data_IF_134917703475
#
_entry.id   IF_134917703475
#
_cell.length_a   1.000
_cell.length_b   1.000
_cell.length_c   1.000
_cell.angle_alpha   90.00
_cell.angle_beta   90.00
_cell.angle_gamma   90.00
#
_symmetry.space_group_name_H-M   'P 1'
#
loop_
_entity.id
_entity.type
_entity.pdbx_description
1 polymer ?
#
# COMPACT_ATOMS: atom_id res chain seq x y z
N UNK A 1 -14.14 -25.05 23.44
CA UNK A 1 -12.82 -25.34 22.90
C UNK A 1 -13.00 -24.90 21.02
N UNK A 2 -12.11 -23.92 20.92
CA UNK A 2 -12.11 -23.63 19.38
C UNK A 2 -10.66 -24.34 19.92
N UNK A 3 -10.74 -25.53 18.53
CA UNK A 3 -9.44 -26.04 17.66
C UNK A 3 -8.84 -24.50 17.01
N UNK A 4 -8.01 -23.97 17.84
CA UNK A 4 -7.44 -23.06 16.69
C UNK A 4 -6.56 -23.65 15.86
N UNK A 5 -6.64 -23.51 14.88
CA UNK A 5 -5.86 -24.11 13.72
C UNK A 5 -4.65 -23.34 13.80
N UNK A 6 -3.40 -23.85 14.78
CA UNK A 6 -1.96 -23.56 14.72
C UNK A 6 -1.24 -23.68 13.43
N UNK A 7 0.09 -23.17 13.73
CA UNK A 7 0.89 -22.62 12.70
C UNK A 7 0.84 -24.14 11.65
N UNK A 8 0.96 -25.07 12.16
CA UNK A 8 1.41 -26.53 12.06
C UNK A 8 0.73 -27.32 10.38
N UNK A 9 -1.17 -27.02 11.00
CA UNK A 9 -2.15 -26.59 9.28
C UNK A 9 -1.89 -26.11 8.50
N UNK A 10 -1.48 -25.01 8.67
CA UNK A 10 -0.74 -23.77 7.30
C UNK A 10 0.31 -24.20 6.87
N UNK A 11 1.46 -24.93 7.40
CA UNK A 11 2.52 -25.44 6.66
C UNK A 11 2.00 -26.42 5.97
N UNK A 12 1.11 -27.65 7.06
CA UNK A 12 0.90 -28.36 5.88
C UNK A 12 0.24 -28.47 4.22
N UNK A 13 -0.84 -27.23 4.71
CA UNK A 13 -1.84 -26.95 3.79
C UNK A 13 -0.78 -26.46 2.22
N UNK A 14 0.15 -25.67 2.99
CA UNK A 14 0.93 -24.72 1.93
C UNK A 14 1.78 -25.70 1.54
N UNK A 15 2.54 -26.57 2.18
CA UNK A 15 3.37 -27.60 1.02
C UNK A 15 2.84 -28.72 0.44
N UNK A 16 1.09 -28.50 0.78
CA UNK A 16 0.50 -29.62 -0.33
C UNK A 16 0.15 -28.93 -1.42
N UNK A 17 0.21 -27.22 -1.18
CA UNK A 17 -0.55 -26.46 -2.09
C UNK A 17 1.18 -26.46 -3.60
N UNK A 18 2.40 -26.27 -3.06
CA UNK A 18 3.53 -26.31 -3.85
C UNK A 18 4.35 -27.59 -4.43
N UNK A 19 4.18 -27.52 -5.93
CA UNK A 19 4.58 -28.33 -6.65
C UNK A 19 6.42 -28.41 -6.53
N UNK A 20 6.96 -29.88 -7.18
CA UNK A 20 8.67 -29.81 -6.41
C UNK A 20 8.83 -28.87 -7.73
N UNK A 21 8.63 -28.40 -8.53
CA UNK A 21 8.99 -28.24 -10.19
C UNK A 21 9.26 -26.36 -9.95
N UNK A 22 8.09 -25.98 -8.26
CA UNK A 22 7.98 -24.46 -8.59
C UNK A 22 9.40 -24.16 -8.02
N UNK A 23 9.58 -25.00 -6.91
CA UNK A 23 11.34 -25.02 -5.98
C UNK A 23 12.52 -25.80 -6.56
N UNK A 24 12.32 -26.03 -8.03
CA UNK A 24 13.89 -26.51 -8.40
C UNK A 24 14.12 -27.72 -8.48
N UNK A 25 12.93 -28.41 -7.88
CA UNK A 25 13.17 -30.18 -7.20
C UNK A 25 12.57 -30.85 -8.71
N UNK A 26 13.34 -32.01 -9.20
CA UNK A 26 12.76 -32.94 -9.98
C UNK A 26 10.85 -33.73 -10.03
N UNK A 27 10.47 -33.17 -11.28
CA UNK A 27 9.51 -33.82 -11.28
C UNK A 27 9.54 -35.30 -11.22
N UNK A 28 9.49 -36.10 -10.20
CA UNK A 28 9.71 -37.78 -9.89
C UNK A 28 8.13 -37.99 -10.93
N UNK A 29 8.55 -39.19 -11.56
CA UNK A 29 7.74 -39.69 -12.51
C UNK A 29 6.49 -40.73 -11.60
N UNK A 30 6.85 -40.94 -10.20
CA UNK A 30 6.05 -42.20 -9.66
C UNK A 30 5.70 -41.29 -8.01
N UNK A 31 5.01 -40.09 -8.24
CA UNK A 31 4.37 -38.90 -7.15
C UNK A 31 2.97 -39.52 -6.67
N UNK A 32 2.87 -40.14 -5.15
CA UNK A 32 1.78 -40.47 -4.88
C UNK A 32 1.13 -39.68 -4.18
N UNK A 33 2.09 -38.30 -3.62
CA UNK A 33 1.90 -37.32 -2.69
C UNK A 33 1.55 -35.88 -3.58
N UNK A 34 0.43 -35.37 -3.35
CA UNK A 34 0.07 -34.12 -3.69
C UNK A 34 0.92 -32.84 -3.19
N UNK A 35 1.88 -32.06 -3.73
CA UNK A 35 2.94 -30.85 -3.31
C UNK A 35 4.36 -31.64 -3.19
N UNK A 36 4.91 -30.84 -2.26
CA UNK A 36 6.11 -31.48 -1.41
C UNK A 36 6.18 -32.30 -0.48
N UNK A 37 7.13 -33.44 -0.55
CA UNK A 37 7.89 -33.83 0.86
C UNK A 37 7.69 -33.61 1.88
N UNK A 38 7.92 -34.46 3.25
CA UNK A 38 8.21 -33.32 4.20
C UNK A 38 10.04 -33.43 4.18
N UNK A 39 10.28 -34.64 3.80
CA UNK A 39 12.15 -34.45 3.14
C UNK A 39 12.56 -33.36 2.34
N UNK A 40 11.60 -32.98 1.56
CA UNK A 40 11.57 -31.94 0.57
C UNK A 40 11.43 -30.49 1.40
N UNK A 41 10.30 -30.20 2.13
CA UNK A 41 9.88 -28.83 2.61
C UNK A 41 11.53 -28.82 4.00
N UNK A 42 11.45 -29.68 4.23
CA UNK A 42 12.66 -29.94 5.82
C UNK A 42 14.56 -29.80 5.00
N UNK A 43 14.34 -30.33 4.19
CA UNK A 43 16.03 -29.94 3.23
C UNK A 43 15.78 -28.28 2.62
N UNK A 44 14.92 -28.15 2.10
CA UNK A 44 14.56 -26.55 1.58
C UNK A 44 14.76 -25.29 2.88
N UNK A 45 14.44 -25.74 3.72
CA UNK A 45 14.13 -24.70 4.70
C UNK A 45 15.30 -25.13 5.94
N UNK A 46 16.23 -26.37 5.85
CA UNK A 46 17.46 -26.44 6.25
C UNK A 46 17.16 -26.85 8.19
N UNK A 47 16.15 -27.37 8.19
CA UNK A 47 15.44 -27.80 9.46
C UNK A 47 15.47 -29.66 9.38
N UNK A 48 15.61 -30.25 10.63
CA UNK A 48 15.04 -31.80 10.35
C UNK A 48 13.82 -32.08 10.09
N UNK A 49 13.30 -33.06 9.65
CA UNK A 49 12.36 -33.97 8.88
C UNK A 49 11.23 -33.92 10.42
N UNK A 50 11.97 -34.39 11.61
CA UNK A 50 11.32 -34.91 12.86
C UNK A 50 10.89 -33.42 13.42
N UNK A 51 11.74 -32.70 13.58
CA UNK A 51 11.16 -31.27 13.96
C UNK A 51 10.21 -30.64 12.90
N UNK A 52 10.28 -30.44 11.10
CA UNK A 52 8.69 -30.40 10.75
C UNK A 52 7.40 -31.13 11.22
N UNK A 53 7.94 -32.31 11.22
CA UNK A 53 6.35 -33.17 11.78
C UNK A 53 6.02 -32.50 12.94
N UNK A 54 6.93 -32.33 13.88
CA UNK A 54 6.39 -31.80 15.19
C UNK A 54 5.74 -30.51 14.92
N UNK A 55 6.06 -29.80 14.11
CA UNK A 55 5.91 -28.53 13.98
C UNK A 55 3.91 -28.81 13.03
N UNK A 56 4.18 -29.44 12.18
CA UNK A 56 2.92 -29.77 11.51
C UNK A 56 1.73 -30.49 12.92
N UNK A 57 2.29 -31.01 13.47
CA UNK A 57 1.94 -32.17 14.29
C UNK A 57 0.86 -30.56 15.46
N UNK A 58 1.58 -30.20 15.40
CA UNK A 58 1.16 -28.62 16.44
C UNK A 58 1.94 -29.02 17.71
N UNK A 59 2.82 -30.08 18.41
CA UNK A 59 3.53 -30.66 18.77
C UNK A 59 5.19 -29.55 19.53
N UNK A 60 5.02 -28.79 18.25
CA UNK A 60 6.56 -27.99 18.58
C UNK A 60 5.71 -26.73 18.37
N UNK A 61 5.10 -25.95 19.44
CA UNK A 61 4.36 -24.72 19.49
C UNK A 61 4.98 -23.25 19.41
N UNK A 62 6.46 -22.89 19.36
CA UNK A 62 6.96 -21.67 19.43
C UNK A 62 8.19 -21.85 18.58
N UNK A 63 8.28 -22.01 16.93
CA UNK A 63 9.43 -22.24 16.52
C UNK A 63 9.72 -20.52 16.68
N UNK A 64 11.36 -20.95 16.22
CA UNK A 64 11.90 -19.14 15.90
C UNK A 64 11.57 -18.36 15.07
N UNK A 65 11.86 -17.52 14.90
CA UNK A 65 11.70 -16.54 13.75
C UNK A 65 12.58 -16.86 12.89
N UNK A 66 13.88 -17.35 12.75
CA UNK A 66 14.99 -17.84 12.10
C UNK A 66 14.00 -19.08 11.21
N UNK A 67 13.63 -19.71 12.07
CA UNK A 67 12.55 -21.00 11.47
C UNK A 67 11.32 -21.05 10.55
N UNK A 68 10.92 -20.22 10.83
CA UNK A 68 9.64 -18.88 10.32
C UNK A 68 10.44 -18.68 8.86
N UNK A 69 11.48 -17.69 8.81
CA UNK A 69 11.53 -17.00 7.76
C UNK A 69 12.34 -18.31 6.61
N UNK A 70 12.82 -19.16 7.36
CA UNK A 70 13.19 -19.99 6.76
C UNK A 70 12.00 -21.23 5.62
N UNK A 71 11.09 -21.34 6.58
CA UNK A 71 10.15 -21.87 5.86
C UNK A 71 9.22 -21.11 5.09
N UNK A 72 9.12 -19.79 5.23
CA UNK A 72 8.31 -19.09 4.43
C UNK A 72 9.00 -18.80 2.98
N UNK A 73 10.20 -18.75 2.97
CA UNK A 73 10.91 -18.93 1.62
C UNK A 73 10.95 -20.38 1.37
N UNK A 74 11.24 -21.16 1.77
CA UNK A 74 10.87 -22.49 0.88
C UNK A 74 9.17 -22.81 0.96
N UNK A 75 8.55 -22.31 1.37
CA UNK A 75 6.96 -22.45 0.71
C UNK A 75 6.69 -21.42 -0.08
N UNK A 76 7.17 -20.26 -0.75
CA UNK A 76 7.34 -19.12 -0.94
C UNK A 76 6.35 -18.55 -0.92
N UNK A 77 5.89 -18.04 0.42
CA UNK A 77 4.89 -17.39 0.93
C UNK A 77 4.60 -16.20 0.68
N UNK A 78 3.21 -15.85 -0.05
CA UNK A 78 3.10 -14.32 0.24
C UNK A 78 3.28 -13.36 1.13
N UNK A 79 3.48 -12.59 1.37
CA UNK A 79 3.54 -11.68 2.91
C UNK A 79 2.73 -11.53 3.43
N UNK A 80 1.43 -12.00 2.84
CA UNK A 80 0.03 -11.73 4.19
C UNK A 80 0.33 -13.26 5.03
N UNK A 81 1.04 -14.45 4.28
CA UNK A 81 0.87 -15.96 4.48
C UNK A 81 2.06 -15.74 5.07
N UNK A 82 3.42 -15.22 4.95
CA UNK A 82 4.51 -14.70 5.80
C UNK A 82 3.66 -14.42 7.30
N UNK A 83 3.19 -13.25 6.86
CA UNK A 83 2.58 -12.19 7.97
C UNK A 83 1.69 -12.93 9.17
N UNK A 84 0.88 -14.03 8.04
CA UNK A 84 0.08 -14.82 8.99
C UNK A 84 0.93 -16.14 9.37
N UNK A 85 1.24 -16.47 9.60
CA UNK A 85 2.42 -17.92 9.76
C UNK A 85 3.03 -17.09 10.82
N UNK A 86 3.85 -16.02 10.95
CA UNK A 86 4.36 -15.48 12.12
C UNK A 86 2.83 -15.67 13.26
N UNK A 87 1.95 -14.69 12.74
CA UNK A 87 0.97 -14.53 14.20
C UNK A 87 0.49 -15.56 14.62
N UNK A 88 0.44 -16.99 13.84
CA UNK A 88 -0.62 -18.09 14.36
C UNK A 88 0.78 -18.78 15.06
N UNK A 89 1.90 -18.29 14.88
CA UNK A 89 3.18 -18.94 15.50
C UNK A 89 3.69 -18.20 16.69
N UNK A 90 2.68 -17.16 17.39
CA UNK A 90 3.04 -16.07 18.18
C UNK A 90 4.23 -15.23 18.33
N UNK A 91 4.57 -14.96 16.85
CA UNK A 91 5.81 -14.10 16.54
C UNK A 91 5.49 -12.90 16.02
N UNK A 92 6.16 -11.76 15.99
CA UNK A 92 5.41 -10.50 15.47
C UNK A 92 5.86 -10.88 13.96
N UNK A 93 5.24 -10.75 13.09
CA UNK A 93 6.12 -10.19 11.68
C UNK A 93 7.11 -9.69 11.42
N UNK A 94 8.09 -10.12 10.57
CA UNK A 94 9.78 -9.51 10.32
C UNK A 94 9.18 -7.51 9.41
N UNK A 95 9.67 -6.74 10.05
CA UNK A 95 9.60 -5.73 9.49
C UNK A 95 10.02 -5.77 7.45
N UNK A 96 8.91 -4.87 7.17
CA UNK A 96 9.66 -4.62 5.75
C UNK A 96 10.51 -4.08 5.59
N UNK A 97 11.38 -4.50 4.47
CA UNK A 97 12.91 -3.42 4.77
C UNK A 97 12.67 -2.15 3.63
N UNK A 98 12.12 -2.06 2.78
CA UNK A 98 11.57 -1.29 2.09
C UNK A 98 10.17 -0.96 2.16
N UNK A 99 9.86 0.42 1.48
CA UNK A 99 8.02 0.76 0.82
C UNK A 99 8.15 0.62 -0.49
N UNK A 100 6.55 -0.27 -1.14
CA UNK A 100 6.17 -0.52 -2.44
C UNK A 100 6.65 0.80 -3.21
N UNK A 101 7.54 0.37 -4.44
CA UNK A 101 7.94 1.42 -5.29
C UNK A 101 7.60 1.15 -6.96
N UNK A 102 6.17 -0.27 -6.66
CA UNK A 102 5.67 -0.23 -8.18
C UNK A 102 4.02 -0.47 -7.77
N UNK A 103 3.47 -0.37 -8.66
CA UNK A 103 2.17 -0.91 -8.40
C UNK A 103 1.65 -2.21 -9.07
N UNK A 104 1.13 -3.25 -8.79
CA UNK A 104 0.56 -4.24 -8.69
C UNK A 104 -0.29 -4.20 -10.19
N UNK A 105 -0.10 -4.84 -11.71
CA UNK A 105 -0.80 -5.13 -12.37
C UNK A 105 -2.53 -4.87 -12.04
N UNK A 106 -3.02 -5.84 -11.15
CA UNK A 106 -4.02 -5.90 -10.12
C UNK A 106 -4.68 -4.31 -10.14
N UNK A 107 -3.87 -3.51 -9.25
CA UNK A 107 -3.96 -2.30 -8.95
C UNK A 107 -3.81 -1.03 -10.64
N UNK A 108 -3.19 -1.07 -11.69
CA UNK A 108 -3.19 -0.82 -12.44
C UNK A 108 -4.26 -1.46 -13.26
N UNK A 109 -4.67 -2.16 -13.47
CA UNK A 109 -6.35 -3.19 -14.36
C UNK A 109 -7.13 -1.73 -13.44
N UNK A 110 -7.24 -1.86 -12.86
CA UNK A 110 -8.47 -0.96 -11.53
C UNK A 110 -8.75 0.08 -11.97
N UNK A 111 -7.30 1.26 -11.66
CA UNK A 111 -7.21 2.51 -12.19
C UNK A 111 -7.45 2.69 -13.55
N UNK A 112 -7.49 2.13 -14.61
CA UNK A 112 -7.52 1.98 -16.18
C UNK A 112 -8.73 1.64 -16.15
N UNK A 113 -9.59 1.12 -15.34
CA UNK A 113 -11.04 0.75 -15.37
C UNK A 113 -12.06 1.89 -14.72
N UNK A 114 -11.39 2.52 -13.89
CA UNK A 114 -12.17 3.27 -13.13
C UNK A 114 -12.25 4.85 -13.75
N UNK A 115 -11.86 4.62 -15.31
CA UNK A 115 -11.63 6.05 -15.92
C UNK A 115 -12.35 6.86 -15.80
N UNK A 116 -13.90 6.93 -15.42
CA UNK A 116 -14.99 7.93 -14.96
C UNK A 116 -14.30 8.69 -13.65
N UNK A 117 -13.55 7.91 -12.79
CA UNK A 117 -13.68 8.67 -11.29
C UNK A 117 -12.32 9.23 -11.30
N UNK A 118 -11.92 10.13 -10.94
CA UNK A 118 -10.07 10.96 -10.44
C UNK A 118 -10.02 9.92 -9.52
N UNK A 119 -8.91 8.77 -9.95
CA UNK A 119 -8.01 7.90 -9.35
C UNK A 119 -6.23 8.19 -9.50
N UNK A 120 -6.14 8.20 -8.12
CA UNK A 120 -4.73 8.40 -8.18
C UNK A 120 -3.84 7.23 -6.94
N UNK A 121 -2.50 6.57 -7.06
CA UNK A 121 -2.48 5.74 -6.15
C UNK A 121 -1.15 6.65 -5.90
N UNK A 122 -0.86 6.26 -4.16
CA UNK A 122 0.29 6.71 -3.64
C UNK A 122 0.73 5.98 -2.89
N UNK A 123 2.53 6.03 -2.38
CA UNK A 123 3.01 4.76 -1.49
C UNK A 123 2.67 5.23 -0.05
N UNK A 124 2.76 4.01 0.89
CA UNK A 124 2.81 4.90 1.97
C UNK A 124 3.17 6.08 2.88
N UNK A 125 4.08 6.44 2.12
CA UNK A 125 4.63 8.14 2.85
C UNK A 125 3.83 9.25 1.67
N UNK A 126 3.00 8.71 1.12
CA UNK A 126 1.97 9.81 0.32
C UNK A 126 2.25 10.75 -0.80
N UNK A 127 3.58 9.72 -1.69
CA UNK A 127 4.18 9.84 -3.10
C UNK A 127 3.23 9.08 -3.99
N UNK A 128 2.96 10.52 -4.73
CA UNK A 128 2.27 9.92 -5.46
C UNK A 128 3.20 8.76 -6.98
N UNK A 129 2.67 7.86 -7.23
CA UNK A 129 3.13 6.68 -8.34
C UNK A 129 2.39 6.71 -9.27
N UNK A 130 0.78 6.67 -9.35
CA UNK A 130 -0.03 7.28 -10.79
C UNK A 130 -1.20 7.41 -10.46
N UNK A 131 -1.84 7.75 -11.87
CA UNK A 131 -2.95 8.14 -11.87
C UNK A 131 -3.54 8.28 -13.11
N UNK A 132 -4.98 8.21 -12.87
CA UNK A 132 -5.50 7.85 -14.21
C UNK A 132 -6.11 9.51 -14.55
N UNK A 133 -6.55 9.66 -15.87
CA UNK A 133 -6.92 11.03 -16.86
C UNK A 133 -7.39 12.10 -16.03
N UNK A 134 -8.72 11.26 -15.63
CA UNK A 134 -9.69 12.05 -14.79
C UNK A 134 -9.12 12.80 -13.44
N UNK A 135 -8.24 11.86 -12.57
CA UNK A 135 -7.14 12.82 -11.77
C UNK A 135 -6.74 14.04 -12.56
N UNK A 136 -6.13 13.61 -13.68
CA UNK A 136 -4.88 14.52 -13.49
C UNK A 136 -5.72 15.73 -14.29
N UNK A 137 -7.35 15.39 -14.99
CA UNK A 137 -7.95 16.59 -15.16
C UNK A 137 -8.40 17.88 -14.05
N UNK A 138 -8.96 17.04 -12.74
CA UNK A 138 -9.14 17.42 -11.96
C UNK A 138 -8.19 18.46 -11.05
N UNK A 139 -6.71 17.87 -10.46
CA UNK A 139 -6.02 18.26 -9.50
C UNK A 139 -4.92 18.62 -10.12
N UNK A 140 -4.52 18.67 -11.86
CA UNK A 140 -3.88 19.11 -12.70
C UNK A 140 -2.68 17.55 -12.65
N UNK A 141 -1.98 18.25 -13.98
CA UNK A 141 -1.32 16.64 -14.23
C UNK A 141 0.06 16.31 -13.87
N UNK A 142 0.20 15.70 -12.84
CA UNK A 142 1.59 15.58 -12.00
C UNK A 142 2.83 14.82 -12.84
N UNK A 143 2.23 14.94 -14.33
CA UNK A 143 3.56 14.48 -15.33
C UNK A 143 5.31 14.98 -15.37
N UNK A 144 4.95 16.68 -15.04
CA UNK A 144 5.79 17.54 -15.04
C UNK A 144 6.72 17.76 -13.55
N UNK A 145 6.14 17.43 -12.41
CA UNK A 145 6.24 17.66 -10.93
C UNK A 145 7.26 15.92 -10.62
N UNK A 146 8.75 16.19 -10.11
CA UNK A 146 9.84 15.55 -9.86
C UNK A 146 9.90 16.16 -8.48
N UNK A 147 11.12 14.79 -8.03
CA UNK A 147 11.27 14.96 -6.67
C UNK A 147 10.29 15.05 -5.73
N UNK A 148 10.55 15.86 -4.57
CA UNK A 148 9.72 16.26 -3.37
C UNK A 148 8.28 16.65 -3.48
N UNK A 149 8.48 17.15 -4.47
CA UNK A 149 6.93 17.73 -5.20
C UNK A 149 5.69 16.75 -5.48
N UNK A 150 6.20 15.54 -5.69
CA UNK A 150 5.45 14.68 -5.98
C UNK A 150 4.80 14.02 -4.48
N UNK A 151 5.35 14.36 -3.64
CA UNK A 151 4.86 13.65 -2.14
C UNK A 151 3.82 14.75 -1.89
N UNK A 152 2.73 14.22 -1.24
CA UNK A 152 1.69 15.33 -0.94
C UNK A 152 2.31 15.75 0.64
N UNK A 153 2.50 15.17 1.81
CA UNK A 153 2.95 15.30 2.67
C UNK A 153 4.45 16.67 2.42
N UNK A 154 4.88 16.58 1.55
CA UNK A 154 5.81 17.59 1.10
C UNK A 154 4.93 18.95 1.05
N UNK A 155 4.08 18.63 0.09
CA UNK A 155 3.61 20.20 -0.24
C UNK A 155 3.01 20.67 0.37
N UNK A 156 2.29 19.76 1.68
CA UNK A 156 1.68 20.64 2.36
C UNK A 156 2.33 21.13 3.48
N UNK A 157 3.11 21.09 3.93
CA UNK A 157 4.34 21.55 4.95
C UNK A 157 5.23 22.43 4.38
N UNK A 158 5.64 22.46 3.08
CA UNK A 158 6.35 23.51 2.02
C UNK A 158 5.78 24.98 1.91
N UNK A 159 4.27 24.56 2.10
CA UNK A 159 3.06 25.86 1.13
C UNK A 159 2.97 25.61 -0.31
N UNK A 160 3.83 24.47 -1.02
CA UNK A 160 3.07 23.82 -2.37
C UNK A 160 1.80 24.03 -2.44
N UNK A 161 1.40 25.29 -3.62
CA UNK A 161 0.05 25.51 -3.60
C UNK A 161 -0.71 23.98 -3.97
N UNK A 162 -2.57 24.22 -3.25
CA UNK A 162 -3.26 22.90 -4.18
C UNK A 162 -4.25 23.34 -4.33
N UNK A 163 -4.89 22.11 -5.24
CA UNK A 163 -6.51 22.70 -5.80
C UNK A 163 -7.32 22.82 -4.42
N UNK A 164 -6.95 21.89 -3.37
CA UNK A 164 -7.93 21.18 -2.35
C UNK A 164 -8.17 22.69 -1.79
N UNK A 165 -9.20 23.69 -1.26
CA UNK A 165 -9.48 24.44 -0.11
C UNK A 165 -9.42 23.50 0.82
N UNK A 166 -9.04 24.50 1.98
CA UNK A 166 -9.07 23.83 3.20
C UNK A 166 -9.06 24.85 4.25
N UNK A 167 -10.41 24.82 5.40
CA UNK A 167 -10.25 26.12 6.20
C UNK A 167 -8.74 25.62 7.80
N UNK A 168 -9.21 26.17 8.47
CA UNK A 168 -7.82 26.91 8.98
C UNK A 168 -7.59 24.83 9.76
N UNK A 169 -9.07 24.63 10.39
CA UNK A 169 -9.58 23.23 10.88
C UNK A 169 -8.56 22.10 10.53
N UNK A 170 -9.51 22.09 9.05
CA UNK A 170 -9.29 20.83 7.98
C UNK A 170 -7.69 20.91 7.87
N UNK A 171 -6.81 21.96 8.11
CA UNK A 171 -5.54 22.16 7.73
C UNK A 171 -5.19 21.53 8.83
N UNK A 172 -4.88 21.76 9.80
CA UNK A 172 -4.87 21.52 10.96
C UNK A 172 -4.84 19.70 11.18
N UNK A 173 -6.01 19.09 10.87
CA UNK A 173 -6.11 17.96 11.19
C UNK A 173 -5.59 17.11 10.14
N UNK A 174 -5.92 17.65 8.99
CA UNK A 174 -4.70 16.71 7.96
C UNK A 174 -3.10 17.03 8.00
N UNK A 175 -3.10 18.21 8.64
CA UNK A 175 -1.24 18.20 9.36
C UNK A 175 -1.08 16.84 9.90
N UNK A 176 -2.20 16.60 11.12
CA UNK A 176 -2.11 15.61 12.19
C UNK A 176 -1.93 14.45 11.74
N UNK A 177 -2.98 14.21 11.04
CA UNK A 177 -3.01 12.76 9.82
C UNK A 177 -2.03 12.59 9.68
N UNK A 178 -1.14 13.54 8.79
CA UNK A 178 -0.40 13.25 7.88
C UNK A 178 1.02 12.66 8.32
N UNK A 179 0.88 13.62 9.85
CA UNK A 179 2.55 13.02 11.09
C UNK A 179 2.01 11.59 11.26
N UNK A 180 0.60 11.43 11.52
CA UNK A 180 0.45 9.76 12.06
C UNK A 180 0.67 8.92 11.12
N UNK A 181 0.39 8.90 9.78
CA UNK A 181 0.42 8.39 8.53
C UNK A 181 1.86 7.52 8.38
N UNK A 182 2.98 8.91 8.30
CA UNK A 182 4.32 8.78 8.40
C UNK A 182 5.23 7.99 9.60
N UNK A 183 4.40 8.07 10.70
CA UNK A 183 4.93 7.30 11.63
C UNK A 183 4.26 5.58 11.51
N UNK A 184 3.10 5.76 11.18
CA UNK A 184 2.75 4.22 10.97
C UNK A 184 3.77 3.53 9.68
N UNK A 185 4.09 4.36 8.72
CA UNK A 185 4.85 3.97 7.82
C UNK A 185 5.94 3.63 8.30
N UNK A 186 6.84 4.35 9.00
CA UNK A 186 8.37 4.20 9.60
C UNK A 186 7.98 3.21 10.86
N UNK A 187 6.81 2.86 11.57
CA UNK A 187 6.62 1.24 12.21
C UNK A 187 6.93 0.25 11.51
N UNK A 188 5.91 0.24 9.54
CA UNK A 188 6.38 -0.19 9.12
C UNK A 188 7.56 -1.39 8.24
N UNK A 189 8.34 -0.08 7.72
CA UNK A 189 9.01 0.22 7.04
C UNK A 189 10.70 1.06 7.91
N UNK A 190 11.17 0.67 8.84
CA UNK A 190 12.28 1.39 9.96
C UNK A 190 13.62 1.52 9.02
N UNK A 191 13.46 0.84 8.01
CA UNK A 191 14.95 0.88 7.34
C UNK A 191 14.86 1.21 5.82
N UNK A 192 13.64 1.54 5.46
CA UNK A 192 13.59 2.56 4.41
C UNK A 192 14.33 3.30 4.12
N UNK A 193 15.40 4.10 3.47
CA UNK A 193 16.39 5.17 3.62
C UNK A 193 15.91 6.32 2.68
N UNK A 194 14.65 6.15 2.20
CA UNK A 194 13.88 7.23 1.23
C UNK A 194 12.85 7.94 2.50
N UNK A 195 12.56 6.93 3.01
CA UNK A 195 11.25 7.28 4.56
C UNK A 195 11.92 7.91 5.34
N UNK A 196 12.94 7.54 5.50
CA UNK A 196 14.17 8.28 6.43
C UNK A 196 14.01 9.79 6.42
N UNK A 197 14.99 9.84 4.96
CA UNK A 197 15.27 10.95 4.90
C UNK A 197 14.29 11.86 3.94
N UNK A 198 13.23 11.65 3.60
CA UNK A 198 11.85 12.41 3.99
C UNK A 198 11.46 12.83 5.26
N UNK A 199 11.74 12.62 5.85
CA UNK A 199 11.06 12.89 7.40
C UNK A 199 12.18 14.24 7.60
N UNK A 200 13.84 13.62 7.27
CA UNK A 200 14.72 14.33 8.12
C UNK A 200 14.22 15.94 7.52
N UNK A 201 14.21 15.77 6.10
CA UNK A 201 13.98 17.09 5.23
C UNK A 201 12.82 17.62 5.66
N UNK A 202 11.47 17.11 5.82
CA UNK A 202 10.36 17.87 6.59
C UNK A 202 10.93 18.28 8.09
N UNK A 203 11.12 17.60 8.91
CA UNK A 203 11.75 18.31 9.78
C UNK A 203 12.69 19.49 9.96
N UNK A 204 13.74 19.78 8.80
CA UNK A 204 14.39 20.94 8.41
C UNK A 204 13.27 21.89 7.55
N UNK A 205 12.52 21.51 7.03
CA UNK A 205 11.88 22.20 6.09
C UNK A 205 11.08 23.07 7.07
N UNK A 206 9.84 22.37 7.81
CA UNK A 206 8.87 23.20 8.39
C UNK A 206 9.04 22.89 9.87
N UNK A 207 9.12 23.72 10.68
CA UNK A 207 8.90 24.03 12.25
C UNK A 207 7.15 23.57 12.57
N UNK A 208 6.50 23.46 11.66
CA UNK A 208 5.35 22.80 12.14
C UNK A 208 5.51 21.33 12.32
N UNK A 209 6.04 20.95 10.69
CA UNK A 209 6.04 19.47 10.94
C UNK A 209 6.52 18.74 12.05
N UNK A 210 8.07 19.69 12.43
CA UNK A 210 8.50 19.05 13.23
C UNK A 210 7.95 19.24 15.15
N UNK A 211 7.12 20.31 14.85
CA UNK A 211 6.18 20.48 16.38
C UNK A 211 5.24 19.01 16.42
N UNK A 212 4.86 18.96 15.09
CA UNK A 212 3.99 17.76 15.30
C UNK A 212 4.64 16.21 15.60
N UNK A 213 5.26 16.28 14.80
CA UNK A 213 6.26 15.03 14.73
C UNK A 213 6.89 14.91 16.30
N UNK A 214 7.08 15.89 17.12
CA UNK A 214 7.50 15.53 18.60
C UNK A 214 6.35 15.20 19.56
N UNK A 215 5.39 15.80 19.36
CA UNK A 215 4.23 15.58 19.71
C UNK A 215 3.46 14.34 20.21
N UNK A 216 3.71 13.27 19.23
CA UNK A 216 3.59 11.74 19.19
C UNK A 216 2.10 11.76 19.32
N UNK A 217 1.19 12.71 18.57
CA UNK A 217 -0.36 12.73 18.64
C UNK A 217 -0.72 11.51 17.50
N UNK A 218 -1.69 10.84 18.06
CA UNK A 218 -2.30 9.71 17.10
C UNK A 218 -3.84 10.27 17.30
N UNK A 219 -4.16 11.05 15.95
CA UNK A 219 -5.82 10.93 16.01
C UNK A 219 -5.90 10.78 14.56
N UNK A 220 -6.96 10.42 14.10
CA UNK A 220 -7.55 10.02 13.13
C UNK A 220 -9.10 10.02 12.39
N UNK A 221 -9.70 11.12 12.92
CA UNK A 221 -10.21 11.68 12.32
C UNK A 221 -10.87 12.81 11.62
N UNK A 222 -10.51 12.71 10.04
CA UNK A 222 -10.94 13.74 9.11
C UNK A 222 -12.08 14.05 8.41
N UNK A 223 -13.09 14.93 7.69
CA UNK A 223 -13.94 14.74 6.93
C UNK A 223 -13.32 14.04 5.50
N UNK A 224 -14.12 13.07 4.70
CA UNK A 224 -14.11 12.87 3.67
C UNK A 224 -14.60 13.71 2.54
N UNK A 225 -15.39 14.73 2.75
CA UNK A 225 -15.43 15.74 1.88
C UNK A 225 -14.36 16.64 1.39
N UNK A 226 -13.57 17.32 0.78
CA UNK A 226 -13.15 17.80 -0.02
C UNK A 226 -13.72 18.66 -1.41
N UNK A 227 -13.42 20.41 -0.83
CA UNK A 227 -13.25 21.05 -1.90
C UNK A 227 -12.33 21.52 -2.80
N UNK A 228 -12.21 20.84 -4.36
CA UNK A 228 -11.64 21.56 -5.18
C UNK A 228 -11.50 23.18 -6.32
N UNK A 229 -10.81 23.97 -5.64
CA UNK A 229 -10.80 25.11 -6.50
C UNK A 229 -10.54 24.52 -8.23
N UNK A 230 -11.41 24.23 -9.16
CA UNK A 230 -11.01 23.92 -10.56
C UNK A 230 -10.94 25.06 -11.17
N UNK A 231 -9.71 25.26 -12.09
CA UNK A 231 -9.92 27.05 -12.79
C UNK A 231 -10.36 27.19 -13.81
N UNK A 232 -11.31 25.93 -14.42
CA UNK A 232 -12.55 26.06 -15.71
C UNK A 232 -14.34 25.74 -15.20
N UNK A 233 -14.07 25.19 -14.17
CA UNK A 233 -15.50 24.82 -13.46
C UNK A 233 -15.80 25.25 -12.00
N UNK A 234 -14.89 26.02 -11.70
CA UNK A 234 -14.94 26.54 -10.22
C UNK A 234 -14.62 25.50 -8.86
N UNK A 235 -15.59 25.61 -8.15
CA UNK A 235 -15.27 24.95 -6.86
C UNK A 235 -15.99 23.97 -6.78
N UNK A 236 -15.66 22.32 -6.97
CA UNK A 236 -16.38 21.46 -6.60
C UNK A 236 -16.08 20.96 -5.50
N UNK A 237 -16.92 20.33 -4.63
CA UNK A 237 -16.92 19.70 -3.70
C UNK A 237 -17.08 18.00 -3.81
N UNK A 238 -16.87 17.12 -3.37
CA UNK A 238 -16.25 15.55 -3.72
C UNK A 238 -15.73 15.07 -2.17
N UNK A 239 -16.64 13.82 -2.29
CA UNK A 239 -16.00 13.02 -1.78
C UNK A 239 -14.68 11.89 -1.86
N UNK A 240 -13.68 11.68 -0.88
CA UNK A 240 -12.52 10.97 -1.19
C UNK A 240 -12.04 10.85 -0.10
N UNK A 241 -12.07 9.08 -0.72
CA UNK A 241 -12.01 7.61 -0.14
C UNK A 241 -10.33 7.33 0.04
N UNK A 242 -9.97 7.00 0.86
CA UNK A 242 -8.51 6.58 0.87
C UNK A 242 -9.15 4.78 1.16
N UNK A 243 -8.68 4.41 -0.13
CA UNK A 243 -8.98 2.67 0.10
C UNK A 243 -6.85 1.99 0.11
N UNK A 244 -6.71 1.21 1.10
CA UNK A 244 -5.34 0.46 0.91
C UNK A 244 -5.76 -0.72 0.24
N UNK A 245 -4.84 -1.25 -0.38
CA UNK A 245 -4.45 -2.33 -1.38
C UNK A 245 -3.73 -3.39 -0.45
N UNK A 246 -4.26 -4.74 0.11
CA UNK A 246 -4.08 -5.91 0.59
C UNK A 246 -3.18 -6.00 0.24
N UNK A 247 -1.80 -6.55 0.49
CA UNK A 247 -0.52 -7.42 -0.16
C UNK A 247 0.54 -5.89 -0.52
N UNK A 248 -0.09 -4.73 -0.15
CA UNK A 248 1.20 -3.64 -0.88
C UNK A 248 1.01 -2.23 -0.63
N UNK A 249 0.49 -1.92 0.94
CA UNK A 249 0.44 -0.90 1.44
C UNK A 249 -0.22 0.43 0.90
N UNK A 250 -0.26 -0.17 -0.69
CA UNK A 250 -0.75 1.05 -1.57
C UNK A 250 -1.63 1.77 -1.35
N UNK A 251 -1.86 2.89 -1.50
CA UNK A 251 -3.41 3.81 -1.08
C UNK A 251 -3.45 4.42 -2.45
N UNK A 252 -4.74 4.11 -2.77
CA UNK A 252 -6.15 4.33 -3.42
C UNK A 252 -6.70 5.80 -3.11
N UNK A 253 -6.36 6.55 -3.89
CA UNK A 253 -7.07 8.07 -3.46
C UNK A 253 -8.45 8.10 -4.46
N UNK A 254 -9.47 8.13 -4.39
CA UNK A 254 -10.69 8.09 -5.12
C UNK A 254 -11.75 9.32 -4.86
N UNK A 255 -12.02 10.13 -5.81
CA UNK A 255 -12.78 11.53 -5.66
C UNK A 255 -14.25 10.90 -6.44
N UNK A 256 -15.36 11.05 -5.61
CA UNK A 256 -16.56 10.68 -6.08
C UNK A 256 -17.46 11.63 -5.78
N UNK A 257 -18.62 12.18 -6.68
CA UNK A 257 -19.86 13.05 -6.20
C UNK A 257 -21.47 12.35 -5.82
N UNK A 258 -21.80 13.19 -4.72
CA UNK A 258 -23.26 12.69 -4.74
C UNK A 258 -23.91 12.42 -6.23
N UNK A 259 -24.84 11.50 -6.25
CA UNK A 259 -24.91 11.49 -7.78
C UNK A 259 -26.13 12.50 -7.68
N UNK A 260 -25.99 12.83 -9.15
CA UNK A 260 -26.99 14.05 -9.66
C UNK A 260 -26.97 14.95 -9.33
N UNK A 261 -25.78 15.58 -8.15
CA UNK A 261 -25.98 16.61 -7.39
C UNK A 261 -24.78 17.64 -8.31
N UNK A 262 -25.21 19.01 -8.28
CA UNK A 262 -24.40 19.91 -9.08
C UNK A 262 -23.25 19.93 -9.14
N UNK A 263 -22.31 19.29 -8.46
CA UNK A 263 -21.25 18.84 -8.35
C UNK A 263 -21.04 17.61 -9.15
N UNK A 264 -21.67 16.73 -8.98
CA UNK A 264 -21.33 15.44 -10.27
C UNK A 264 -21.82 15.99 -11.35
N UNK A 265 -22.34 17.06 -11.89
CA UNK A 265 -22.14 17.80 -13.42
C UNK A 265 -21.49 18.23 -13.86
N UNK A 266 -20.59 19.37 -12.68
CA UNK A 266 -19.24 19.98 -12.86
C UNK A 266 -18.18 18.77 -13.03
N UNK A 267 -17.97 17.77 -12.30
CA UNK A 267 -16.95 16.57 -12.43
C UNK A 267 -17.29 16.09 -13.90
N UNK A 268 -18.22 15.53 -14.51
CA UNK A 268 -18.61 15.04 -15.45
C UNK A 268 -18.00 16.15 -16.45
N UNK A 269 -17.91 17.65 -16.42
CA UNK A 269 -17.36 18.60 -17.07
C UNK A 269 -15.66 18.66 -16.69
N UNK A 270 -15.18 18.75 -16.37
CA UNK A 270 -13.91 18.34 -15.57
C UNK A 270 -13.13 16.63 -17.08
N UNK A 271 -14.07 16.24 -16.47
CA UNK A 271 -13.29 14.87 -17.70
C UNK A 271 -13.62 15.10 -19.13
N UNK A 272 -14.53 15.74 -19.65
CA UNK A 272 -14.78 16.19 -20.72
C UNK A 272 -13.54 17.34 -21.23
N UNK A 273 -13.34 18.27 -20.52
CA UNK A 273 -12.15 19.03 -20.89
C UNK A 273 -10.97 18.65 -20.68
N UNK A 274 -10.47 17.64 -19.86
CA UNK A 274 -9.44 16.72 -19.87
C UNK A 274 -8.97 15.92 -20.84
N UNK A 275 -10.07 14.92 -20.96
CA UNK A 275 -10.18 14.60 -22.81
C UNK A 275 -9.65 15.57 -23.83
N UNK A 276 -10.26 16.82 -23.89
CA UNK A 276 -9.80 17.66 -25.30
C UNK A 276 -8.76 17.97 -25.05
N UNK A 277 -7.88 18.09 -24.00
CA UNK A 277 -6.35 18.61 -23.87
C UNK A 277 -5.25 17.66 -23.90
N UNK A 278 -5.79 16.16 -23.51
CA UNK A 278 -4.79 15.43 -24.18
C UNK A 278 -4.98 15.44 -25.83
N UNK A 279 -6.35 15.23 -26.59
CA UNK A 279 -6.69 14.97 -28.41
C UNK A 279 -5.49 16.22 -28.85
N UNK A 280 -5.48 17.36 -28.17
CA UNK A 280 -4.80 18.85 -28.87
C UNK A 280 -3.36 18.44 -28.62
N UNK A 281 -2.51 17.45 -27.41
CA UNK A 281 -1.17 17.54 -26.90
C UNK A 281 -1.23 16.29 -28.01
N UNK A 282 -1.49 15.37 -28.39
CA UNK A 282 -1.39 14.50 -29.34
C UNK A 282 -1.38 14.39 -31.16
N UNK A 283 -1.32 15.99 -31.78
CA UNK A 283 -1.77 16.45 -33.15
C UNK A 283 0.07 16.89 -33.00
N UNK A 284 0.51 15.77 -33.90
CA UNK A 284 2.33 16.53 -34.30
C UNK A 284 1.86 17.47 -35.00
N UNK A 285 2.41 18.98 -34.92
CA UNK A 285 2.55 20.42 -35.62
C UNK A 285 3.29 19.65 -37.10
#
# INVERSE_FOLDING_TARGET
>A
MQTGEGAGSYIQAWRHRLQPVDVGLPAGSSRRTRGLRREELASLAGISVDYLVRLEQGRATSPSTQVLAALSRALRLTIEERDHLYTVAGQAPPRRSSMPAHVPPSVQRLVDRLADLPVAVYDPAWTIITWNTAWAALMGDPSAVTGRDRNLIWRTFTGTSTRVRKTDSEADDFETNAVADLRRAVGTYPDDARLRQLIDELRQASPRFARLWAERTVNSTGSNSKTIDHPEVGPITLDCDVLTVAGSDLRLVVYTAEPSSPDANRLRLVQVIGLQKLSTRDRPT
#
